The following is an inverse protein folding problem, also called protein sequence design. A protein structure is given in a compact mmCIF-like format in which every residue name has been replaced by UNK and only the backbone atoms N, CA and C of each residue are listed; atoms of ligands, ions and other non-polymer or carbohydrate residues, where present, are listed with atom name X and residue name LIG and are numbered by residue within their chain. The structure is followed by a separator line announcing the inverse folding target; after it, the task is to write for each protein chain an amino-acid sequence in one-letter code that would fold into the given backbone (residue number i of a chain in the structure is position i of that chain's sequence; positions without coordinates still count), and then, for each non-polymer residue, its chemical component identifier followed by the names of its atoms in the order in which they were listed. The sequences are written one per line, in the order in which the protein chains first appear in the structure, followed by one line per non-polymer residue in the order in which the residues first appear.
data_IF_004231843954
#
_entry.id   IF_004231843954
#
_cell.length_a   1.000
_cell.length_b   1.000
_cell.length_c   1.000
_cell.angle_alpha   90.00
_cell.angle_beta   90.00
_cell.angle_gamma   90.00
#
_symmetry.space_group_name_H-M   'P 1'
#
loop_
_entity.id
_entity.type
_entity.pdbx_description
1 polymer ?
#
# COMPACT_ATOMS: atom_id res chain seq x y z
N UNK A 1 -32.65 -6.13 -7.17
CA UNK A 1 -33.58 -7.01 -7.42
C UNK A 1 -33.95 -6.85 -9.15
N UNK A 2 -34.32 -7.65 -9.74
CA UNK A 2 -34.73 -7.82 -10.97
C UNK A 2 -36.37 -8.41 -11.21
N UNK A 3 -36.68 -7.53 -10.85
CA UNK A 3 -38.14 -7.72 -11.20
C UNK A 3 -38.61 -6.75 -12.44
N UNK A 4 -40.12 -7.16 -13.03
CA UNK A 4 -40.61 -6.64 -13.88
C UNK A 4 -40.86 -5.32 -14.10
N UNK A 5 -41.86 -4.81 -12.96
CA UNK A 5 -41.72 -3.31 -12.74
C UNK A 5 -40.78 -2.42 -12.61
N UNK A 6 -39.57 -2.83 -12.00
CA UNK A 6 -38.67 -2.17 -11.71
C UNK A 6 -38.06 -2.03 -13.31
N UNK A 7 -37.39 -2.83 -13.91
CA UNK A 7 -36.54 -2.77 -15.46
C UNK A 7 -37.66 -2.35 -16.44
N UNK A 8 -39.08 -1.91 -16.59
CA UNK A 8 -39.61 -1.35 -17.13
C UNK A 8 -39.87 -0.17 -16.59
N UNK A 9 -40.02 0.52 -15.40
CA UNK A 9 -39.69 1.49 -15.12
C UNK A 9 -37.97 2.50 -15.15
N UNK A 10 -37.22 1.59 -15.19
CA UNK A 10 -35.81 2.06 -15.41
C UNK A 10 -35.55 2.30 -16.96
N UNK A 11 -36.35 1.76 -17.61
CA UNK A 11 -36.58 2.28 -19.39
C UNK A 11 -37.02 3.08 -19.93
N UNK A 12 -38.88 3.23 -19.04
CA UNK A 12 -39.49 4.46 -19.15
C UNK A 12 -38.74 6.11 -19.16
N UNK A 13 -37.87 5.74 -17.76
CA UNK A 13 -37.42 6.98 -17.45
C UNK A 13 -35.68 7.01 -17.87
N UNK A 14 -35.70 6.21 -19.14
CA UNK A 14 -33.84 6.19 -19.63
C UNK A 14 -32.99 6.27 -18.00
N UNK A 15 -33.00 5.18 -17.46
CA UNK A 15 -32.22 4.94 -16.19
C UNK A 15 -31.22 3.98 -16.32
N UNK A 16 -30.19 3.85 -15.92
CA UNK A 16 -29.23 2.39 -16.55
C UNK A 16 -30.06 1.30 -15.42
N UNK A 17 -29.64 0.32 -15.83
CA UNK A 17 -30.29 -0.70 -15.00
C UNK A 17 -29.83 -0.98 -13.27
N UNK A 18 -30.74 -0.83 -12.21
CA UNK A 18 -29.91 -0.64 -10.56
C UNK A 18 -29.05 -1.59 -10.69
N UNK A 19 -29.62 -2.75 -10.82
CA UNK A 19 -29.04 -4.35 -10.36
C UNK A 19 -27.20 -4.32 -11.24
N UNK A 20 -27.05 -3.71 -12.45
CA UNK A 20 -25.82 -3.54 -13.11
C UNK A 20 -25.19 -2.79 -11.97
N UNK A 21 -25.91 -1.45 -11.68
CA UNK A 21 -24.71 -0.53 -11.06
C UNK A 21 -24.22 -1.19 -9.46
N UNK A 22 -25.56 -1.85 -9.09
CA UNK A 22 -25.22 -2.61 -8.03
C UNK A 22 -23.95 -3.71 -7.98
N UNK A 23 -24.03 -4.49 -8.96
CA UNK A 23 -23.07 -5.31 -9.14
C UNK A 23 -21.62 -4.63 -9.65
N UNK A 24 -21.15 -3.56 -10.21
CA UNK A 24 -20.35 -2.60 -10.48
C UNK A 24 -19.82 -2.46 -9.31
N UNK A 25 -20.65 -1.45 -8.31
CA UNK A 25 -20.12 -1.01 -6.97
C UNK A 25 -19.52 -2.30 -6.04
N UNK A 26 -20.49 -3.19 -6.40
CA UNK A 26 -19.32 -4.02 -5.59
C UNK A 26 -18.49 -4.86 -5.96
N UNK A 27 -17.95 -5.10 -7.60
CA UNK A 27 -16.86 -5.29 -7.82
C UNK A 27 -15.93 -4.67 -7.47
N UNK A 28 -15.78 -2.98 -7.77
CA UNK A 28 -14.82 -1.85 -7.58
C UNK A 28 -14.30 -1.79 -5.97
N UNK A 29 -15.60 -2.60 -4.89
CA UNK A 29 -15.27 -2.45 -3.61
C UNK A 29 -14.57 -3.60 -3.19
N UNK A 30 -14.81 -5.02 -3.55
CA UNK A 30 -14.02 -6.30 -3.83
C UNK A 30 -12.75 -5.88 -4.27
N UNK A 31 -12.73 -5.50 -5.21
CA UNK A 31 -10.68 -5.08 -5.98
C UNK A 31 -10.43 -4.07 -5.25
N UNK A 32 -11.07 -3.13 -4.53
CA UNK A 32 -10.47 -2.57 -3.41
C UNK A 32 -9.67 -2.75 -2.08
N UNK A 33 -10.72 -4.06 -2.13
CA UNK A 33 -10.11 -5.04 -0.38
C UNK A 33 -9.12 -5.87 -0.72
N UNK A 34 -9.12 -6.34 -2.10
CA UNK A 34 -8.34 -7.32 -2.99
C UNK A 34 -6.93 -6.29 -2.71
N UNK A 35 -7.04 -5.29 -3.36
CA UNK A 35 -5.59 -4.47 -3.40
C UNK A 35 -4.95 -3.92 -2.05
N UNK A 36 -5.77 -4.05 -1.14
CA UNK A 36 -5.75 -3.59 0.14
C UNK A 36 -5.04 -4.90 1.04
N UNK A 37 -5.13 -5.83 0.38
CA UNK A 37 -4.61 -7.15 1.24
C UNK A 37 -5.48 -7.55 2.35
N UNK A 38 -6.82 -7.05 2.55
CA UNK A 38 -7.59 -7.08 3.48
C UNK A 38 -9.06 -8.11 3.45
N UNK A 39 -9.07 -8.67 1.56
CA UNK A 39 -10.24 -9.43 0.99
C UNK A 39 -9.97 -11.05 1.60
N UNK A 40 -10.32 -11.27 2.86
CA UNK A 40 -10.57 -12.59 3.76
C UNK A 40 -11.29 -13.77 3.00
N UNK A 41 -11.10 -14.75 2.53
CA UNK A 41 -11.83 -15.83 1.66
C UNK A 41 -12.24 -16.56 3.20
N UNK A 42 -12.49 -16.45 4.11
CA UNK A 42 -13.01 -17.02 4.99
C UNK A 42 -14.35 -16.90 5.59
N UNK A 43 -15.14 -18.26 4.92
CA UNK A 43 -16.47 -18.38 5.07
C UNK A 43 -16.94 -19.40 3.70
N UNK A 44 -18.44 -19.69 4.07
CA UNK A 44 -19.25 -19.78 3.07
C UNK A 44 -18.52 -19.17 1.25
N UNK A 45 -18.62 -19.52 0.48
CA UNK A 45 -18.90 -18.46 -0.99
C UNK A 45 -20.64 -18.70 -1.31
N UNK A 46 -20.87 -17.05 -0.79
CA UNK A 46 -22.02 -16.09 -1.09
C UNK A 46 -21.87 -15.97 -2.54
N UNK A 47 -22.53 -15.84 -3.19
CA UNK A 47 -22.79 -15.02 -4.58
C UNK A 47 -21.93 -13.76 -4.64
N UNK A 48 -22.22 -12.83 -3.22
CA UNK A 48 -21.15 -11.91 -3.08
C UNK A 48 -19.48 -11.87 -3.15
N UNK A 49 -18.80 -13.14 -2.77
CA UNK A 49 -17.66 -13.39 -2.70
C UNK A 49 -17.09 -13.96 -4.09
N UNK A 50 -17.78 -14.52 -5.13
CA UNK A 50 -17.81 -14.62 -6.40
C UNK A 50 -17.29 -13.81 -7.46
N UNK A 51 -18.00 -12.35 -6.86
CA UNK A 51 -18.27 -11.47 -7.83
C UNK A 51 -16.42 -11.17 -8.00
N UNK A 52 -15.77 -11.13 -7.25
CA UNK A 52 -14.19 -11.26 -7.28
C UNK A 52 -13.48 -11.91 -8.43
N UNK A 53 -13.84 -13.15 -8.31
CA UNK A 53 -13.56 -14.70 -8.89
C UNK A 53 -14.07 -14.23 -10.63
N UNK A 54 -15.58 -14.09 -10.59
CA UNK A 54 -15.93 -13.55 -11.82
C UNK A 54 -14.86 -12.87 -12.76
N UNK A 55 -14.72 -11.69 -11.93
CA UNK A 55 -14.09 -10.07 -12.07
C UNK A 55 -12.62 -10.83 -13.12
N UNK A 56 -11.59 -11.26 -12.10
CA UNK A 56 -10.68 -12.13 -12.43
C UNK A 56 -10.68 -12.93 -14.00
N UNK A 57 -11.94 -13.80 -13.76
CA UNK A 57 -12.20 -14.32 -15.06
C UNK A 57 -12.63 -13.66 -16.45
N UNK A 58 -13.13 -12.67 -16.33
CA UNK A 58 -13.21 -11.47 -17.47
C UNK A 58 -12.05 -11.11 -17.59
N UNK A 59 -11.36 -10.62 -16.84
CA UNK A 59 -10.37 -9.54 -16.72
C UNK A 59 -8.61 -9.93 -16.10
N UNK A 60 -8.43 -10.88 -16.51
CA UNK A 60 -7.34 -11.26 -15.62
C UNK A 60 -6.30 -9.96 -15.37
N UNK A 61 -5.95 -9.60 -15.92
CA UNK A 61 -5.24 -8.31 -15.36
C UNK A 61 -5.86 -7.63 -14.32
N UNK A 62 -6.47 -7.73 -13.49
CA UNK A 62 -7.17 -7.31 -12.59
C UNK A 62 -6.90 -8.19 -11.63
N UNK A 63 -6.37 -9.34 -11.54
CA UNK A 63 -5.26 -10.11 -10.84
C UNK A 63 -3.87 -9.62 -10.36
N UNK A 64 -3.50 -9.01 -11.45
CA UNK A 64 -2.44 -8.60 -11.06
C UNK A 64 -1.87 -7.22 -9.80
N UNK A 65 -0.91 -7.42 -8.58
CA UNK A 65 -1.19 -6.83 -7.86
C UNK A 65 -0.67 -5.15 -8.17
N UNK A 66 -1.91 -4.13 -7.64
CA UNK A 66 -1.28 -2.64 -7.78
C UNK A 66 0.65 -2.72 -7.34
N UNK A 67 1.32 -1.99 -8.19
CA UNK A 67 2.55 -1.80 -8.02
C UNK A 67 2.68 -0.49 -6.93
N UNK A 68 1.67 -0.17 -6.66
CA UNK A 68 1.38 1.09 -5.73
C UNK A 68 1.61 0.80 -4.46
N UNK A 69 2.74 0.71 -4.26
CA UNK A 69 2.67 0.84 -2.21
C UNK A 69 2.23 1.90 -2.04
N UNK A 70 1.05 1.63 -0.82
CA UNK A 70 0.80 2.54 0.05
C UNK A 70 2.29 3.35 0.72
N UNK A 71 2.58 4.63 1.72
CA UNK A 71 2.86 4.95 2.35
C UNK A 71 3.31 4.45 3.51
N UNK A 72 4.41 3.86 3.64
CA UNK A 72 4.62 2.86 5.11
C UNK A 72 5.14 3.95 5.90
N UNK A 73 4.81 4.84 6.93
CA UNK A 73 5.29 5.62 7.50
C UNK A 73 6.02 4.32 8.59
N UNK A 74 7.45 3.86 8.28
CA UNK A 74 8.22 3.55 9.53
C UNK A 74 8.60 4.37 10.34
N UNK A 75 7.95 4.57 11.49
CA UNK A 75 8.28 5.77 12.87
C UNK A 75 9.52 4.79 13.28
N UNK A 76 9.78 3.55 13.68
CA UNK A 76 10.09 2.38 14.15
C UNK A 76 11.43 2.12 13.64
N UNK A 77 12.48 2.65 13.03
CA UNK A 77 14.09 2.10 12.94
C UNK A 77 14.75 1.72 13.74
N UNK A 78 14.33 0.96 14.47
CA UNK A 78 15.52 0.54 16.02
C UNK A 78 16.88 0.42 15.39
N UNK A 79 17.88 1.37 14.81
CA UNK A 79 19.33 1.27 14.65
C UNK A 79 19.95 0.65 16.29
N UNK A 80 19.99 -0.31 16.18
CA UNK A 80 21.21 -0.67 17.02
C UNK A 80 22.51 -0.85 16.83
N UNK A 81 23.02 0.59 17.41
CA UNK A 81 24.78 0.91 17.39
C UNK A 81 25.49 0.29 18.25
N UNK A 82 26.13 -0.73 17.58
CA UNK A 82 27.43 -1.28 18.59
C UNK A 82 28.55 -0.77 18.46
N UNK A 83 29.25 -0.08 19.35
CA UNK A 83 30.69 0.43 19.21
C UNK A 83 31.25 -0.73 19.56
N UNK A 84 32.55 -0.72 19.22
CA UNK A 84 33.41 -1.52 19.71
C UNK A 84 34.49 -0.95 20.55
N UNK A 85 34.71 -0.97 22.08
CA UNK A 85 35.72 -0.25 22.83
C UNK A 85 36.78 -1.02 22.80
N UNK A 86 37.24 -1.13 22.01
CA UNK A 86 38.96 -1.96 21.12
C UNK A 86 39.35 -1.37 20.94
N UNK A 87 39.21 -0.06 20.50
CA UNK A 87 40.48 1.14 19.96
C UNK A 87 41.18 1.53 21.37
N UNK A 88 42.47 1.17 21.88
CA UNK A 88 43.29 2.66 22.23
C UNK A 88 43.33 4.16 21.29
N UNK A 89 42.61 4.43 20.72
CA UNK A 89 42.86 5.61 20.28
C UNK A 89 41.79 6.43 20.07
N UNK A 90 41.61 7.76 21.03
CA UNK A 90 40.18 8.17 20.76
C UNK A 90 39.60 9.27 19.58
N UNK A 91 39.59 8.37 18.52
CA UNK A 91 38.96 8.67 17.32
C UNK A 91 37.07 9.59 17.53
N UNK A 92 37.80 10.98 17.71
CA UNK A 92 36.16 11.91 17.65
C UNK A 92 35.59 11.17 15.81
N UNK A 93 33.97 10.64 16.71
CA UNK A 93 33.25 10.63 15.09
C UNK A 93 32.14 11.42 15.43
N UNK A 94 32.14 12.02 14.55
CA UNK A 94 31.21 13.40 14.59
C UNK A 94 29.60 12.26 13.40
N UNK A 95 29.00 12.15 14.25
CA UNK A 95 27.12 12.07 13.66
C UNK A 95 26.68 13.41 13.07
N UNK A 96 26.16 12.89 11.85
CA UNK A 96 25.50 14.02 10.88
C UNK A 96 24.32 13.61 10.80
N UNK A 97 22.96 14.03 11.49
CA UNK A 97 21.70 13.93 11.11
C UNK A 97 21.00 14.62 9.81
N UNK A 98 20.39 13.68 8.92
CA UNK A 98 19.33 14.66 7.73
C UNK A 98 19.31 16.39 8.48
N UNK A 99 19.85 17.16 7.71
CA UNK A 99 19.79 18.68 7.52
C UNK A 99 20.92 19.49 8.33
N UNK A 100 21.49 18.87 8.96
CA UNK A 100 22.78 19.32 9.20
C UNK A 100 23.97 20.02 8.32
N UNK A 101 24.20 21.42 8.50
CA UNK A 101 24.59 21.67 7.32
C UNK A 101 26.14 22.16 7.87
N UNK A 102 26.88 21.40 7.05
CA UNK A 102 28.38 21.55 7.22
C UNK A 102 29.01 22.59 6.48
N UNK A 103 30.39 23.18 6.78
CA UNK A 103 30.97 23.62 5.78
C UNK A 103 31.38 23.13 4.14
N UNK A 104 30.86 22.12 3.90
CA UNK A 104 30.98 21.12 2.50
C UNK A 104 29.52 21.18 1.72
N UNK A 105 28.57 21.43 2.78
CA UNK A 105 27.67 21.12 1.99
C UNK A 105 26.37 20.80 3.28
N UNK A 106 24.70 20.43 2.78
CA UNK A 106 24.06 19.84 3.84
C UNK A 106 23.34 18.14 3.34
N UNK A 107 23.54 17.41 4.06
CA UNK A 107 23.47 16.05 4.03
C UNK A 107 23.79 15.17 5.46
N UNK A 108 23.02 13.53 5.28
CA UNK A 108 23.26 13.03 6.03
C UNK A 108 24.38 12.01 6.26
N UNK A 109 25.89 11.89 7.17
CA UNK A 109 26.75 11.08 6.84
C UNK A 109 27.16 11.16 8.01
N UNK A 110 28.53 10.24 8.17
CA UNK A 110 29.81 9.89 9.11
C UNK A 110 30.75 10.27 8.84
N UNK A 111 31.64 11.28 9.55
CA UNK A 111 33.17 11.42 9.62
C UNK A 111 33.95 11.04 10.65
N UNK A 112 34.61 10.65 10.27
CA UNK A 112 35.73 9.67 11.20
C UNK A 112 37.29 10.68 10.52
N UNK A 113 37.50 11.43 11.67
CA UNK A 113 38.95 11.59 11.62
C UNK A 113 39.93 11.05 12.37
N UNK A 114 40.86 10.55 11.49
CA UNK A 114 42.13 9.90 12.14
C UNK A 114 42.71 10.61 12.49
N UNK A 115 43.66 10.84 13.43
CA UNK A 115 44.63 11.81 13.68
C UNK A 115 45.89 11.40 13.68
N UNK A 116 46.58 11.01 12.59
CA UNK A 116 47.82 10.53 12.68
C UNK A 116 49.02 11.10 13.03
N UNK A 117 49.38 10.90 14.00
CA UNK A 117 50.94 11.10 14.77
C UNK A 117 52.50 11.30 13.72
#
# INVERSE_FOLDING_TARGET
MRTTPTAALETLLCLAPLNLYMEEAAMRTSLRFHSLGVWKKQGRTTKHTRILTEAFNRIPLLRMGCDRMGTKLIYEKTYRISMNDNSEGRADIDIYVDGAKTDSGSGAGIRTTERTN
#
